data_IF_948813435327
#
_entry.id   IF_948813435327
#
_cell.length_a   1.000
_cell.length_b   1.000
_cell.length_c   1.000
_cell.angle_alpha   90.00
_cell.angle_beta   90.00
_cell.angle_gamma   90.00
#
_symmetry.space_group_name_H-M   'P 1'
#
loop_
_entity.id
_entity.type
_entity.pdbx_description
1 polymer ?
#
# COMPACT_ATOMS: atom_id res chain seq x y z
N UNK A 1 7.46 12.57 -8.43
CA UNK A 1 7.11 13.06 -7.12
C UNK A 1 8.50 12.87 -6.31
N UNK A 2 8.98 13.95 -5.79
CA UNK A 2 9.93 13.33 -4.94
C UNK A 2 9.47 13.31 -3.27
N UNK A 3 9.98 12.26 -2.67
CA UNK A 3 9.28 11.54 -1.28
C UNK A 3 9.82 12.85 -0.14
N UNK A 4 9.99 13.80 -0.74
CA UNK A 4 10.02 15.33 0.39
C UNK A 4 9.48 16.20 -0.03
N UNK A 5 8.02 16.45 -0.65
CA UNK A 5 7.33 17.25 -0.70
C UNK A 5 6.37 17.50 0.42
N UNK A 6 6.09 18.81 1.33
CA UNK A 6 5.41 18.91 2.39
C UNK A 6 3.90 18.66 1.88
N UNK A 7 3.47 18.45 0.92
CA UNK A 7 2.35 17.96 1.04
C UNK A 7 1.96 15.94 0.83
N UNK A 8 3.00 15.65 1.01
CA UNK A 8 3.02 13.88 0.85
C UNK A 8 3.36 13.95 2.29
N UNK A 9 4.24 14.10 2.99
CA UNK A 9 4.25 14.07 4.37
C UNK A 9 2.71 14.59 5.08
N UNK A 10 2.13 16.12 4.86
CA UNK A 10 1.04 15.87 5.64
C UNK A 10 0.11 14.95 5.01
N UNK A 11 -0.10 14.59 4.19
CA UNK A 11 -0.91 12.83 3.53
C UNK A 11 -0.51 12.10 4.44
N UNK A 12 0.85 11.45 4.57
CA UNK A 12 0.68 10.17 5.88
C UNK A 12 0.65 10.88 6.95
N UNK A 13 0.26 12.07 7.30
CA UNK A 13 -0.26 12.53 8.79
C UNK A 13 -1.15 12.14 9.19
N UNK A 14 -2.52 12.29 7.91
CA UNK A 14 -3.89 12.05 7.85
C UNK A 14 -3.78 10.53 7.97
N UNK A 15 -3.09 10.04 7.24
CA UNK A 15 -2.93 8.26 7.39
C UNK A 15 -2.78 7.78 8.52
N UNK A 16 -1.92 8.47 8.93
CA UNK A 16 -1.25 7.82 10.73
C UNK A 16 -2.95 8.31 11.37
N UNK A 17 -3.45 9.07 11.41
CA UNK A 17 -4.29 9.31 11.93
C UNK A 17 -5.67 8.78 12.24
N UNK A 18 -5.66 8.08 10.20
CA UNK A 18 -6.75 7.67 10.28
C UNK A 18 -7.00 5.95 10.54
N UNK A 19 -5.79 5.84 10.29
CA UNK A 19 -5.42 4.10 10.58
C UNK A 19 -5.47 3.71 12.01
N UNK A 20 -4.62 4.55 13.18
CA UNK A 20 -4.97 4.81 14.73
C UNK A 20 -6.21 5.15 14.83
N UNK A 21 -7.28 5.16 14.80
CA UNK A 21 -8.78 5.01 15.17
C UNK A 21 -8.89 3.67 14.89
N UNK A 22 -8.44 2.98 13.89
CA UNK A 22 -9.06 1.30 13.88
C UNK A 22 -8.77 0.38 14.51
N UNK A 23 -9.44 -0.20 15.08
CA UNK A 23 -9.54 -1.00 16.46
C UNK A 23 -9.46 -2.50 15.68
N UNK A 24 -8.39 -2.95 16.12
CA UNK A 24 -8.08 -4.62 16.01
C UNK A 24 -7.18 -4.73 14.92
N UNK A 25 -6.32 -3.36 14.39
CA UNK A 25 -5.62 -3.30 13.35
C UNK A 25 -3.94 -2.92 13.85
N UNK A 26 -3.09 -4.03 13.59
CA UNK A 26 -1.81 -3.68 14.36
C UNK A 26 -0.86 -2.79 12.65
N UNK A 27 -0.73 -1.68 13.03
CA UNK A 27 -0.35 -0.77 11.71
C UNK A 27 1.33 -0.70 11.75
N UNK A 28 1.58 -0.91 10.39
CA UNK A 28 2.77 -1.54 10.39
C UNK A 28 3.18 -0.35 8.92
N UNK A 29 3.88 0.81 9.07
CA UNK A 29 4.23 2.19 8.15
C UNK A 29 5.18 1.80 7.45
N UNK A 30 5.76 1.67 6.50
CA UNK A 30 6.91 1.39 5.72
C UNK A 30 7.05 2.47 4.97
N UNK A 31 8.48 3.11 5.31
CA UNK A 31 9.18 4.20 4.08
C UNK A 31 10.32 3.79 3.60
N UNK A 32 9.73 4.21 2.26
CA UNK A 32 10.50 3.88 1.19
C UNK A 32 11.85 4.20 1.20
N UNK A 33 13.24 3.29 0.94
CA UNK A 33 14.51 3.31 1.12
C UNK A 33 15.38 4.57 0.56
N UNK A 34 14.80 4.82 -0.27
CA UNK A 34 15.29 6.46 -1.06
C UNK A 34 14.58 7.44 -0.77
N UNK A 35 13.90 7.65 0.35
CA UNK A 35 13.86 8.80 1.38
C UNK A 35 15.17 9.04 1.59
N UNK A 36 15.72 10.19 0.90
CA UNK A 36 16.71 11.10 1.32
C UNK A 36 16.74 11.93 2.55
N UNK A 37 15.83 12.29 2.44
CA UNK A 37 15.57 13.76 3.72
C UNK A 37 15.18 12.44 5.00
N UNK A 38 15.10 13.17 6.44
CA UNK A 38 14.36 12.71 7.29
C UNK A 38 13.01 12.93 6.73
N UNK A 39 12.18 11.34 7.04
CA UNK A 39 10.47 11.87 6.31
C UNK A 39 10.14 11.98 8.21
N UNK A 40 9.54 13.08 8.62
CA UNK A 40 8.69 13.35 9.73
C UNK A 40 7.91 12.64 10.18
N UNK A 41 7.43 11.46 9.85
CA UNK A 41 6.40 10.82 10.69
C UNK A 41 6.94 10.12 11.54
N UNK A 42 8.33 9.65 11.75
CA UNK A 42 8.41 9.44 12.91
C UNK A 42 8.33 10.16 14.03
N UNK A 43 9.07 11.06 13.68
CA UNK A 43 8.85 12.28 14.89
C UNK A 43 7.21 12.38 15.23
N UNK A 44 6.21 12.27 13.83
CA UNK A 44 5.49 12.75 14.46
C UNK A 44 3.97 11.55 15.02
N UNK A 45 4.94 10.17 14.74
CA UNK A 45 4.38 9.22 15.86
C UNK A 45 4.31 9.42 17.09
N UNK A 46 5.85 9.36 17.38
CA UNK A 46 6.45 9.77 18.31
C UNK A 46 5.87 10.99 19.57
N UNK A 47 5.76 11.64 18.96
CA UNK A 47 4.52 13.32 19.59
C UNK A 47 3.37 12.33 19.97
N UNK A 48 2.34 12.32 19.17
CA UNK A 48 1.00 11.64 19.04
C UNK A 48 0.60 10.58 20.08
N UNK A 49 1.55 9.99 20.80
CA UNK A 49 1.63 8.47 21.09
C UNK A 49 0.80 7.42 19.83
N UNK A 50 1.29 7.81 18.48
CA UNK A 50 0.14 6.64 17.61
C UNK A 50 0.89 5.17 17.77
N UNK A 51 0.16 4.16 18.00
CA UNK A 51 0.50 3.03 18.16
C UNK A 51 0.55 2.13 16.54
N UNK A 52 1.65 3.09 15.67
CA UNK A 52 2.46 2.31 14.70
C UNK A 52 3.81 2.52 14.53
N UNK A 53 3.78 1.14 14.04
CA UNK A 53 5.44 0.69 14.07
C UNK A 53 5.74 1.16 12.71
N UNK A 54 7.16 1.93 12.36
CA UNK A 54 7.55 2.63 11.50
C UNK A 54 8.53 1.52 11.22
N UNK A 55 8.66 1.52 10.05
CA UNK A 55 10.19 0.53 9.03
C UNK A 55 10.58 0.74 8.02
N UNK A 56 11.92 1.92 7.88
CA UNK A 56 12.77 2.26 7.02
C UNK A 56 13.49 1.21 6.24
N UNK A 57 14.74 0.70 7.04
CA UNK A 57 15.66 0.33 6.44
C UNK A 57 15.34 -1.58 6.46
N UNK A 58 13.89 -1.51 6.39
CA UNK A 58 13.68 -3.22 6.20
C UNK A 58 13.20 -3.49 4.83
N UNK A 59 13.80 -4.71 4.29
CA UNK A 59 13.41 -4.93 2.75
C UNK A 59 12.08 -5.01 2.81
N UNK A 60 10.82 -4.75 1.58
CA UNK A 60 9.50 -5.02 1.64
C UNK A 60 9.13 -6.31 1.40
N UNK A 61 9.47 -7.30 1.02
CA UNK A 61 9.31 -8.59 0.90
C UNK A 61 9.48 -9.57 2.83
N UNK A 62 10.24 -8.62 3.08
CA UNK A 62 10.03 -8.65 5.11
C UNK A 62 9.05 -8.43 5.89
N UNK A 63 8.47 -7.05 5.39
CA UNK A 63 7.27 -6.67 6.07
C UNK A 63 6.21 -7.36 5.23
N UNK A 64 5.84 -7.74 3.94
CA UNK A 64 4.64 -7.64 3.27
C UNK A 64 4.48 -9.23 3.62
N UNK A 65 5.72 -9.84 4.21
CA UNK A 65 5.57 -11.68 5.01
C UNK A 65 4.54 -11.93 5.95
N UNK A 66 4.50 -10.58 6.88
CA UNK A 66 3.84 -10.21 8.06
C UNK A 66 2.27 -9.54 8.15
N UNK A 67 2.35 -9.10 7.08
CA UNK A 67 0.77 -8.15 6.63
C UNK A 67 -0.17 -9.13 6.07
N UNK A 68 -1.68 -9.48 7.41
CA UNK A 68 -2.34 -9.31 6.57
C UNK A 68 -3.53 -8.85 5.36
N UNK A 69 -2.93 -7.51 5.29
CA UNK A 69 -3.54 -6.42 4.39
C UNK A 69 -2.20 -5.56 3.81
N UNK A 70 -2.22 -5.39 2.56
CA UNK A 70 -1.45 -4.39 2.56
C UNK A 70 -2.25 -3.04 1.40
N UNK A 71 -1.80 -1.61 2.48
CA UNK A 71 -2.33 -0.77 1.86
C UNK A 71 -1.46 0.23 1.32
N UNK A 72 -1.71 0.44 -0.08
CA UNK A 72 -0.81 0.67 -0.98
C UNK A 72 -1.00 2.14 -1.53
N UNK A 73 -0.66 3.40 -1.54
CA UNK A 73 -0.97 4.47 -1.62
C UNK A 73 -0.02 4.76 -3.23
N UNK A 74 0.82 4.29 -3.83
CA UNK A 74 1.44 4.41 -5.05
C UNK A 74 1.70 3.42 -5.81
N UNK A 75 1.49 3.80 -6.60
CA UNK A 75 1.21 2.48 -8.34
C UNK A 75 2.80 2.31 -8.84
N UNK A 76 3.78 1.26 -7.25
CA UNK A 76 4.84 0.62 -7.75
C UNK A 76 5.22 -0.75 -7.68
N UNK A 77 6.51 -1.40 -7.62
CA UNK A 77 6.11 -2.43 -7.75
C UNK A 77 6.12 -2.97 -6.38
N UNK A 78 5.37 -2.40 -5.02
CA UNK A 78 5.34 -3.10 -4.32
C UNK A 78 3.51 -3.66 -4.50
N UNK A 79 2.94 -3.53 -5.37
CA UNK A 79 1.92 -3.72 -6.07
C UNK A 79 2.18 -5.12 -6.30
N UNK A 80 3.20 -5.60 -7.39
CA UNK A 80 3.70 -6.86 -8.02
C UNK A 80 4.34 -7.49 -6.61
N UNK A 81 4.69 -7.15 -5.49
CA UNK A 81 5.45 -7.60 -4.45
C UNK A 81 4.80 -8.20 -3.74
N UNK A 82 3.12 -7.54 -3.22
CA UNK A 82 2.21 -7.61 -2.30
C UNK A 82 1.53 -8.94 -3.12
N UNK A 83 0.93 -8.94 -4.50
CA UNK A 83 0.33 -9.89 -5.11
C UNK A 83 1.20 -11.31 -5.25
N UNK A 84 2.45 -11.35 -5.17
CA UNK A 84 3.11 -12.40 -4.85
C UNK A 84 3.65 -13.35 -3.88
N UNK A 85 3.04 -12.44 -2.76
CA UNK A 85 2.98 -12.67 -1.79
C UNK A 85 1.45 -13.14 -1.07
N UNK A 86 0.18 -13.06 -2.12
CA UNK A 86 -0.84 -13.46 -2.11
C UNK A 86 -1.89 -12.93 -1.23
N UNK A 87 -1.00 -11.19 -0.92
CA UNK A 87 -1.61 -10.10 0.40
C UNK A 87 -3.08 -9.38 -0.69
N UNK A 88 -3.80 -9.46 0.39
CA UNK A 88 -4.81 -8.93 -0.36
C UNK A 88 -4.61 -7.30 -0.66
N UNK A 89 -4.72 -6.80 -1.04
CA UNK A 89 -4.38 -5.05 -1.22
C UNK A 89 -5.42 -4.04 -1.61
N UNK A 90 -5.38 -2.95 -0.61
CA UNK A 90 -6.42 -1.73 -0.76
C UNK A 90 -5.17 -0.88 -1.31
N UNK A 91 -5.85 -0.12 -2.61
CA UNK A 91 -5.06 0.77 -3.03
C UNK A 91 -5.58 1.75 -2.42
N UNK A 92 -5.02 3.15 -2.01
CA UNK A 92 -5.17 4.33 -1.47
C UNK A 92 -5.14 5.39 -2.80
N UNK A 93 -5.92 5.77 -3.55
CA UNK A 93 -5.60 6.91 -4.39
C UNK A 93 -5.77 8.15 -4.10
N UNK A 94 -4.70 8.63 -3.91
CA UNK A 94 -4.05 9.97 -3.31
C UNK A 94 -4.32 11.50 -4.65
N UNK A 95 -4.44 11.01 -5.77
CA UNK A 95 -5.23 11.88 -7.04
C UNK A 95 -3.81 12.07 -7.39
N UNK A 96 -2.51 11.39 -7.34
CA UNK A 96 -0.99 11.90 -7.49
C UNK A 96 -0.74 10.70 -8.78
N UNK A 97 -1.45 9.80 -8.80
CA UNK A 97 -0.95 9.14 -10.51
C UNK A 97 -1.95 8.86 -11.52
N UNK A 98 -1.52 9.60 -12.89
CA UNK A 98 -1.84 9.97 -13.86
C UNK A 98 -2.21 8.75 -14.42
N UNK A 99 -3.35 8.16 -14.51
CA UNK A 99 -4.02 6.52 -15.06
C UNK A 99 -4.46 6.75 -16.30
N UNK A 100 -4.07 6.13 -17.44
CA UNK A 100 -4.90 6.11 -18.36
C UNK A 100 -5.86 5.30 -18.36
N UNK A 101 -6.65 5.42 -19.19
CA UNK A 101 -8.11 4.75 -18.82
C UNK A 101 -8.51 3.37 -18.69
N UNK A 102 -8.03 2.49 -19.19
CA UNK A 102 -7.91 1.52 -19.63
C UNK A 102 -6.89 0.96 -18.51
N UNK A 103 -5.78 1.66 -17.22
CA UNK A 103 -5.22 1.31 -16.67
C UNK A 103 -5.93 1.26 -15.22
N UNK A 104 -6.67 2.46 -15.38
CA UNK A 104 -7.53 3.01 -13.86
C UNK A 104 -8.98 1.85 -13.88
N UNK A 105 -9.28 1.35 -15.32
CA UNK A 105 -10.22 0.21 -15.13
C UNK A 105 -9.78 -1.29 -14.64
N UNK A 106 -8.70 -1.38 -15.28
CA UNK A 106 -7.83 -2.57 -14.88
C UNK A 106 -7.79 -3.10 -13.55
N UNK A 107 -7.58 -1.79 -12.79
CA UNK A 107 -6.86 -1.14 -11.29
C UNK A 107 -8.04 -1.51 -10.55
N UNK A 108 -9.38 -0.64 -11.03
CA UNK A 108 -10.59 -0.89 -10.14
C UNK A 108 -11.32 -2.14 -10.28
N UNK A 109 -10.93 -3.15 -11.49
CA UNK A 109 -11.96 -4.48 -11.65
C UNK A 109 -10.95 -5.58 -10.84
N UNK A 110 -9.53 -5.16 -10.08
CA UNK A 110 -9.00 -5.72 -9.63
C UNK A 110 -8.46 -5.60 -8.30
N UNK A 111 -8.95 -4.84 -7.56
CA UNK A 111 -8.67 -4.46 -6.29
C UNK A 111 -9.56 -3.38 -5.61
N UNK A 112 -9.99 -3.38 -4.29
CA UNK A 112 -10.48 -2.21 -3.52
C UNK A 112 -9.69 -0.50 -3.88
N UNK A 113 -10.79 0.13 -4.04
CA UNK A 113 -9.75 1.41 -4.23
C UNK A 113 -10.87 2.43 -3.56
N UNK A 114 -9.59 3.17 -2.84
CA UNK A 114 -10.29 4.02 -1.77
C UNK A 114 -10.02 5.70 -2.38
N UNK A 115 -10.34 6.45 -2.51
CA UNK A 115 -10.06 7.96 -3.38
C UNK A 115 -10.18 8.47 -2.20
N UNK A 116 -9.08 9.27 -1.95
CA UNK A 116 -8.73 10.85 -1.34
C UNK A 116 -9.76 11.96 -1.17
N UNK A 117 -11.07 11.85 -1.26
CA UNK A 117 -11.93 12.82 -1.03
C UNK A 117 -12.87 12.88 -0.21
N UNK A 118 -13.80 14.08 0.24
CA UNK A 118 -14.56 14.23 1.67
C UNK A 118 -14.87 12.96 2.40
N UNK A 119 -14.71 12.70 2.93
CA UNK A 119 -15.14 11.29 3.76
C UNK A 119 -14.15 10.14 3.80
N UNK A 120 -13.23 10.57 3.19
CA UNK A 120 -12.52 9.32 2.84
C UNK A 120 -12.05 8.34 4.08
N UNK A 121 -11.80 8.45 5.04
CA UNK A 121 -11.49 7.81 6.13
C UNK A 121 -12.17 6.83 6.98
N UNK A 122 -13.77 7.04 7.10
CA UNK A 122 -14.94 6.11 7.25
C UNK A 122 -14.92 5.22 5.85
N UNK A 123 -14.15 5.47 4.55
CA UNK A 123 -14.36 4.57 3.45
C UNK A 123 -13.46 3.73 3.50
N UNK A 124 -12.03 4.16 4.06
CA UNK A 124 -10.87 3.00 4.42
C UNK A 124 -11.43 2.25 5.36
N UNK A 125 -11.68 2.69 6.56
CA UNK A 125 -12.44 1.89 7.36
C UNK A 125 -13.10 0.57 7.18
N UNK A 126 -14.38 0.99 6.15
CA UNK A 126 -14.91 0.42 5.65
C UNK A 126 -14.53 -0.85 4.61
N UNK A 127 -13.71 0.01 3.88
CA UNK A 127 -13.24 -1.44 3.10
C UNK A 127 -11.75 -2.15 3.69
N UNK A 128 -11.16 -1.86 4.72
CA UNK A 128 -10.14 -2.64 5.23
C UNK A 128 -11.02 -3.75 6.55
N UNK A 129 -12.35 -3.51 7.12
CA UNK A 129 -12.56 -4.55 7.50
C UNK A 129 -14.11 -5.20 6.64
N UNK A 130 -14.13 -4.98 5.73
CA UNK A 130 -14.60 -5.61 4.50
C UNK A 130 -13.83 -6.60 3.30
N UNK A 131 -12.35 -6.42 3.75
CA UNK A 131 -10.93 -6.88 3.09
C UNK A 131 -10.52 -8.45 3.94
N UNK A 132 -10.47 -7.68 5.22
CA UNK A 132 -10.41 -8.49 6.59
C UNK A 132 -11.01 -9.28 6.96
N UNK A 133 -12.28 -9.01 6.68
CA UNK A 133 -13.24 -10.46 6.91
C UNK A 133 -13.55 -11.28 5.77
N UNK A 134 -12.65 -11.36 4.57
CA UNK A 134 -13.41 -11.62 3.38
C UNK A 134 -14.32 -11.18 2.37
N UNK A 135 -14.81 -9.81 2.80
CA UNK A 135 -16.44 -9.99 2.15
C UNK A 135 -16.03 -9.14 0.76
N UNK A 136 -14.83 -8.56 0.43
CA UNK A 136 -14.23 -7.91 -0.52
C UNK A 136 -12.53 -8.84 -0.93
N UNK A 137 -12.83 -9.38 -2.11
CA UNK A 137 -11.65 -10.34 -2.86
C UNK A 137 -10.80 -9.36 -3.78
N UNK A 138 -9.55 -9.71 -4.00
CA UNK A 138 -8.56 -8.93 -4.59
C UNK A 138 -8.45 -9.92 -5.96
N UNK A 139 -8.83 -9.93 -7.35
CA UNK A 139 -8.64 -10.29 -8.10
C UNK A 139 -7.37 -10.07 -9.16
N UNK A 140 -6.34 -11.01 -8.56
CA UNK A 140 -4.89 -10.59 -9.39
C UNK A 140 -4.56 -11.57 -10.71
N UNK A 141 -5.45 -12.90 -10.58
CA UNK A 141 -4.61 -13.74 -11.70
C UNK A 141 -5.39 -12.87 -12.82
N UNK A 142 -5.77 -12.04 -13.24
CA UNK A 142 -5.62 -11.27 -14.45
C UNK A 142 -5.15 -10.59 -14.43
N UNK A 143 -4.51 -10.10 -13.13
CA UNK A 143 -3.09 -8.63 -13.69
C UNK A 143 -2.13 -9.09 -13.75
N UNK A 144 -1.46 -10.07 -12.77
CA UNK A 144 -0.72 -11.50 -12.58
C UNK A 144 -0.16 -11.91 -13.99
N UNK A 145 -1.64 -12.59 -14.73
CA UNK A 145 -1.28 -13.38 -16.17
C UNK A 145 -1.07 -12.09 -17.22
N UNK A 146 -1.36 -10.94 -17.25
CA UNK A 146 -0.75 -9.71 -18.00
C UNK A 146 0.56 -9.22 -17.89
N UNK A 147 1.05 -9.82 -17.01
CA UNK A 147 1.81 -9.17 -16.01
C UNK A 147 3.37 -10.48 -16.35
N UNK A 148 3.28 -11.44 -15.82
CA UNK A 148 3.87 -12.53 -15.65
C UNK A 148 3.55 -13.87 -16.65
N UNK A 149 4.68 -14.31 -17.65
CA UNK A 149 3.95 -15.60 -18.40
C UNK A 149 3.68 -16.60 -17.58
N UNK A 150 3.06 -17.27 -17.86
CA UNK A 150 2.98 -18.96 -17.24
C UNK A 150 4.45 -19.83 -16.50
N UNK A 151 4.47 -19.88 -15.37
CA UNK A 151 5.84 -20.16 -14.92
C UNK A 151 6.35 -19.26 -13.45
N UNK A 152 5.73 -18.56 -13.51
CA UNK A 152 6.05 -17.57 -12.05
C UNK A 152 5.54 -18.10 -10.92
N UNK A 153 7.09 -18.49 -10.21
CA UNK A 153 6.87 -19.37 -8.73
C UNK A 153 7.06 -18.67 -7.46
N UNK A 154 6.79 -17.34 -7.13
CA UNK A 154 7.27 -16.13 -6.22
C UNK A 154 8.39 -16.17 -6.17
N UNK A 155 9.47 -16.40 -7.02
CA UNK A 155 10.51 -15.76 -7.12
C UNK A 155 11.01 -14.02 -7.07
N UNK A 156 11.69 -13.23 -6.38
CA UNK A 156 11.57 -12.16 -6.10
C UNK A 156 12.09 -11.61 -7.82
N UNK A 157 11.14 -10.52 -8.42
CA UNK A 157 10.93 -10.32 -9.51
C UNK A 157 12.51 -9.78 -10.57
N UNK A 158 13.55 -9.07 -9.34
CA UNK A 158 14.70 -8.57 -9.38
C UNK A 158 15.60 -10.12 -9.83
N UNK A 159 15.33 -11.34 -9.44
CA UNK A 159 16.23 -12.07 -9.39
C UNK A 159 15.76 -12.39 -11.19
N UNK A 160 14.93 -12.34 -11.64
CA UNK A 160 14.42 -12.39 -12.93
C UNK A 160 14.89 -11.35 -14.32
N UNK A 161 15.44 -10.11 -13.60
CA UNK A 161 15.67 -9.46 -14.53
C UNK A 161 17.30 -9.19 -14.54
N UNK A 162 18.14 -9.94 -13.43
CA UNK A 162 19.27 -10.09 -13.42
C UNK A 162 20.60 -11.16 -14.47
N UNK A 163 19.03 -11.76 -14.95
CA UNK A 163 19.77 -13.42 -16.18
C UNK A 163 19.76 -12.49 -17.41
#
# INVERSE_FOLDING_TARGET
MWYGDQAYHNHQRELVDALTELQGFDVIFKLHHKERTQNPISSYIERTGADVTVKQDTPFTKVVSQADIVLNDWPHTAFLEAMLYGRPIVYLDIGWTDWTEEGRRLLESSLPVVRTTSGWQDRLRETLEAVASGATSCQYDRFLSTFCQPGFDGTPLWEYLQS
#
